data_IF_933894139894
#
_entry.id   IF_933894139894
#
_cell.length_a   1.000
_cell.length_b   1.000
_cell.length_c   1.000
_cell.angle_alpha   90.00
_cell.angle_beta   90.00
_cell.angle_gamma   90.00
#
_symmetry.space_group_name_H-M   'P 1'
#
loop_
_entity.id
_entity.type
_entity.pdbx_description
1 polymer ?
#
# COMPACT_ATOMS: atom_id res chain seq x y z
N UNK A 1 -47.50 36.02 -14.90
CA UNK A 1 -46.02 36.17 -14.94
C UNK A 1 -44.94 34.35 -15.20
N UNK A 2 -44.52 33.78 -16.28
CA UNK A 2 -43.76 32.54 -16.55
C UNK A 2 -42.74 33.12 -15.39
N UNK A 3 -41.80 32.08 -14.64
CA UNK A 3 -40.74 32.46 -13.88
C UNK A 3 -39.53 31.93 -14.71
N UNK A 4 -37.88 33.04 -14.57
CA UNK A 4 -37.24 32.73 -15.66
C UNK A 4 -36.66 31.57 -15.22
N UNK A 5 -36.45 31.00 -16.58
CA UNK A 5 -35.41 29.87 -17.02
C UNK A 5 -34.10 29.55 -16.22
N UNK A 6 -34.29 28.08 -15.42
CA UNK A 6 -33.04 28.41 -14.65
C UNK A 6 -31.92 28.63 -15.44
N UNK A 7 -30.67 29.58 -14.89
CA UNK A 7 -29.23 29.37 -15.39
C UNK A 7 -28.60 27.95 -15.39
N UNK A 8 -28.03 27.27 -16.71
CA UNK A 8 -27.79 26.42 -16.73
C UNK A 8 -25.88 26.78 -16.27
N UNK A 9 -25.72 25.95 -14.58
CA UNK A 9 -24.22 26.07 -13.99
C UNK A 9 -23.18 25.81 -15.40
N UNK A 10 -22.62 26.75 -15.95
CA UNK A 10 -21.69 26.52 -16.58
C UNK A 10 -20.66 26.09 -15.84
N UNK A 11 -19.91 24.91 -15.81
CA UNK A 11 -19.42 24.37 -15.08
C UNK A 11 -17.59 24.51 -15.54
N UNK A 12 -17.03 25.28 -15.05
CA UNK A 12 -15.71 25.88 -15.50
C UNK A 12 -15.14 24.48 -16.10
N UNK A 13 -15.13 24.29 -17.38
CA UNK A 13 -13.53 23.63 -17.97
C UNK A 13 -12.36 23.73 -17.53
N UNK A 14 -12.30 22.46 -16.75
CA UNK A 14 -10.63 22.17 -16.70
C UNK A 14 -9.97 22.32 -18.16
N UNK A 15 -8.51 23.21 -18.06
CA UNK A 15 -7.50 22.85 -18.99
C UNK A 15 -7.93 21.55 -19.35
N UNK A 16 -7.85 20.92 -20.74
CA UNK A 16 -7.09 19.23 -21.19
C UNK A 16 -6.16 18.64 -20.79
N UNK A 17 -5.98 17.74 -20.52
CA UNK A 17 -4.78 17.27 -19.97
C UNK A 17 -4.15 16.53 -21.47
N UNK A 18 -3.02 16.66 -22.27
CA UNK A 18 -2.47 16.29 -23.72
C UNK A 18 -1.72 15.01 -23.15
N UNK A 19 -2.12 13.60 -23.37
CA UNK A 19 -0.75 12.78 -23.63
C UNK A 19 -0.42 12.70 -24.96
N UNK A 20 0.71 13.26 -25.69
CA UNK A 20 0.96 13.47 -26.93
C UNK A 20 2.51 12.25 -26.44
N UNK A 21 2.74 11.85 -27.98
CA UNK A 21 3.80 10.70 -28.18
C UNK A 21 4.52 11.80 -29.58
N UNK A 22 5.89 11.43 -29.42
CA UNK A 22 6.83 12.22 -30.50
C UNK A 22 6.61 12.16 -31.88
N UNK A 23 5.52 11.17 -32.35
CA UNK A 23 5.14 11.10 -33.46
C UNK A 23 3.51 10.95 -33.55
N UNK A 24 2.81 11.45 -32.88
CA UNK A 24 1.24 10.70 -32.84
C UNK A 24 0.67 12.15 -32.56
N UNK A 25 -0.36 12.91 -33.35
CA UNK A 25 -1.17 13.24 -32.07
C UNK A 25 -2.24 12.57 -31.89
N UNK A 26 -2.54 13.59 -30.69
CA UNK A 26 -4.12 12.64 -29.86
C UNK A 26 -5.27 12.47 -30.87
N UNK A 27 -5.58 11.23 -30.86
CA UNK A 27 -6.87 10.85 -31.96
C UNK A 27 -8.16 10.20 -30.92
N UNK A 28 -7.96 10.34 -29.68
CA UNK A 28 -9.12 9.96 -28.49
C UNK A 28 -9.49 11.34 -27.40
N UNK A 29 -10.84 10.98 -26.74
CA UNK A 29 -10.88 11.92 -25.91
C UNK A 29 -11.86 11.51 -24.81
N UNK A 30 -10.70 11.49 -23.55
CA UNK A 30 -11.65 10.75 -22.37
C UNK A 30 -12.45 11.75 -21.77
N UNK A 31 -13.39 11.82 -21.53
CA UNK A 31 -14.03 12.97 -20.66
C UNK A 31 -14.41 12.19 -18.98
N UNK A 32 -13.51 12.47 -17.98
CA UNK A 32 -13.75 11.88 -16.60
C UNK A 32 -14.30 12.57 -15.75
N UNK A 33 -15.26 12.47 -15.28
CA UNK A 33 -16.51 13.92 -14.93
C UNK A 33 -16.41 14.98 -16.15
N UNK A 34 -14.89 15.95 -15.29
CA UNK A 34 -15.27 17.41 -15.74
C UNK A 34 -13.46 17.28 -16.37
N UNK A 35 -12.83 16.70 -16.15
CA UNK A 35 -11.58 16.26 -17.11
C UNK A 35 -11.85 16.23 -18.05
N UNK A 36 -11.10 16.70 -19.30
CA UNK A 36 -10.46 16.15 -20.83
C UNK A 36 -9.49 15.89 -20.46
N UNK A 37 -9.32 14.31 -20.96
CA UNK A 37 -7.94 13.74 -21.37
C UNK A 37 -7.71 13.96 -23.00
N UNK A 38 -6.92 14.28 -23.53
CA UNK A 38 -6.42 13.90 -24.89
C UNK A 38 -5.68 12.85 -25.22
N UNK A 39 -5.47 11.58 -25.76
CA UNK A 39 -4.96 10.36 -25.64
C UNK A 39 -4.59 9.92 -27.27
N UNK A 40 -3.59 9.27 -27.31
CA UNK A 40 -3.38 7.98 -28.53
C UNK A 40 -4.20 6.89 -28.05
N UNK A 41 -4.90 6.14 -28.85
CA UNK A 41 -5.83 5.20 -28.61
C UNK A 41 -4.88 3.90 -28.65
N UNK A 42 -3.60 3.91 -28.95
CA UNK A 42 -2.69 3.10 -29.09
C UNK A 42 -2.05 2.23 -28.05
N UNK A 43 -1.37 3.55 -27.35
CA UNK A 43 -0.92 3.15 -25.92
C UNK A 43 -2.26 2.43 -24.82
N UNK A 44 -3.52 2.72 -24.71
CA UNK A 44 -5.03 2.56 -24.31
C UNK A 44 -4.85 0.64 -24.60
N UNK A 45 -4.62 0.64 -26.09
CA UNK A 45 -4.92 -1.12 -26.30
C UNK A 45 -3.65 -1.92 -25.90
N UNK A 46 -2.63 -1.38 -25.99
CA UNK A 46 -1.38 -2.17 -25.94
C UNK A 46 -1.33 -2.51 -24.33
N UNK A 47 -2.03 -1.55 -23.26
CA UNK A 47 -1.56 -1.74 -21.89
C UNK A 47 -3.06 -1.62 -21.11
N UNK A 48 -4.47 -2.16 -22.12
CA UNK A 48 -5.53 -2.58 -21.16
C UNK A 48 -6.56 -3.38 -22.05
N UNK A 49 -6.74 -4.40 -21.51
CA UNK A 49 -7.68 -5.18 -22.34
C UNK A 49 -8.86 -5.13 -22.20
N UNK A 50 -9.37 -3.90 -21.02
CA UNK A 50 -10.80 -2.94 -21.94
C UNK A 50 -10.69 -2.48 -23.33
N UNK A 51 -9.51 -1.59 -23.40
CA UNK A 51 -9.68 -0.85 -24.54
C UNK A 51 -9.28 -1.42 -25.70
N UNK A 52 -8.32 -2.59 -25.54
CA UNK A 52 -8.34 -3.64 -26.30
C UNK A 52 -9.03 -4.00 -27.50
N UNK A 53 -10.52 -4.41 -26.78
CA UNK A 53 -11.71 -5.13 -27.00
C UNK A 53 -12.31 -3.77 -27.28
N UNK A 54 -12.75 -2.73 -26.64
CA UNK A 54 -13.34 -1.43 -27.20
C UNK A 54 -13.34 -0.66 -28.65
N UNK A 55 -11.73 -1.14 -28.54
CA UNK A 55 -11.27 -0.10 -29.86
C UNK A 55 -11.12 -1.42 -31.34
N UNK A 56 -11.60 -2.67 -30.91
CA UNK A 56 -11.80 -3.23 -31.81
C UNK A 56 -12.77 -3.50 -32.74
N UNK A 57 -13.00 -3.34 -34.25
CA UNK A 57 -14.26 -2.75 -35.03
C UNK A 57 -15.39 -3.78 -35.03
N UNK A 58 -14.35 -5.44 -35.05
CA UNK A 58 -15.55 -6.70 -34.82
C UNK A 58 -16.12 -6.73 -33.66
N UNK A 59 -16.02 -5.80 -32.61
CA UNK A 59 -16.81 -5.66 -31.29
C UNK A 59 -18.11 -5.31 -31.29
N UNK A 60 -18.26 -4.61 -32.42
CA UNK A 60 -19.97 -3.79 -32.50
C UNK A 60 -19.51 -1.92 -32.18
N UNK A 61 -18.80 -2.03 -31.35
CA UNK A 61 -18.43 -0.63 -30.39
C UNK A 61 -18.25 0.27 -31.75
N UNK A 62 -19.46 0.90 -32.37
CA UNK A 62 -19.64 2.36 -33.01
C UNK A 62 -18.37 3.64 -32.14
N UNK A 63 -17.41 3.65 -32.76
CA UNK A 63 -16.77 4.96 -31.94
C UNK A 63 -17.21 5.83 -32.85
N UNK A 64 -18.09 7.35 -31.92
CA UNK A 64 -17.75 8.57 -32.28
C UNK A 64 -17.36 9.78 -31.95
N UNK A 65 -17.11 10.44 -32.43
CA UNK A 65 -16.75 11.55 -32.11
C UNK A 65 -17.35 13.05 -31.82
N UNK A 66 -17.66 13.69 -30.77
CA UNK A 66 -18.09 15.21 -31.14
C UNK A 66 -17.28 16.62 -31.87
N UNK A 67 -16.12 15.91 -32.20
CA UNK A 67 -15.43 16.86 -32.82
C UNK A 67 -14.17 16.33 -34.20
N UNK A 68 -14.16 16.67 -35.02
CA UNK A 68 -13.44 16.37 -36.17
C UNK A 68 -12.21 16.08 -36.02
N UNK A 69 -11.70 16.74 -35.14
CA UNK A 69 -10.24 16.64 -34.86
C UNK A 69 -9.98 14.83 -33.68
N UNK A 70 -11.01 14.27 -33.77
CA UNK A 70 -10.76 13.33 -32.91
C UNK A 70 -11.67 11.76 -33.37
N UNK A 71 -11.13 11.06 -33.18
CA UNK A 71 -11.76 9.80 -33.69
C UNK A 71 -12.56 9.08 -32.78
N UNK A 72 -12.60 9.42 -31.62
CA UNK A 72 -13.41 8.76 -30.46
C UNK A 72 -13.53 9.32 -29.15
N UNK A 73 -14.77 9.71 -28.69
CA UNK A 73 -15.32 10.22 -27.86
C UNK A 73 -15.51 9.52 -26.88
N UNK A 74 -14.92 9.38 -25.49
CA UNK A 74 -15.46 8.61 -24.03
C UNK A 74 -16.29 9.45 -22.76
N UNK A 75 -17.25 8.68 -22.66
CA UNK A 75 -17.85 9.77 -20.97
C UNK A 75 -17.96 9.08 -19.79
N UNK A 76 -17.68 9.64 -18.80
CA UNK A 76 -18.29 8.84 -17.48
C UNK A 76 -19.53 8.69 -17.73
N UNK A 77 -19.73 7.20 -17.09
CA UNK A 77 -21.00 6.80 -16.63
C UNK A 77 -20.89 6.17 -15.33
N UNK A 78 -21.78 6.15 -15.00
CA UNK A 78 -22.38 5.49 -13.43
C UNK A 78 -22.26 3.96 -13.66
N UNK A 79 -21.55 3.29 -12.79
CA UNK A 79 -21.48 1.98 -12.56
C UNK A 79 -22.22 1.64 -11.00
N UNK A 80 -23.46 0.16 -11.17
CA UNK A 80 -23.58 0.02 -10.01
C UNK A 80 -22.98 -0.95 -8.91
N UNK A 81 -21.70 -1.47 -9.92
CA UNK A 81 -20.93 -2.34 -8.97
C UNK A 81 -20.01 -1.93 -8.89
N UNK A 82 -18.99 -1.24 -9.66
CA UNK A 82 -18.12 -0.50 -9.75
C UNK A 82 -17.61 1.09 -9.33
N UNK A 83 -19.11 1.93 -9.44
CA UNK A 83 -19.28 3.22 -9.42
C UNK A 83 -19.38 3.86 -10.72
N UNK A 84 -18.02 4.07 -11.17
CA UNK A 84 -18.11 4.74 -12.41
C UNK A 84 -17.52 3.74 -13.61
N UNK A 85 -17.71 4.25 -14.93
CA UNK A 85 -16.81 3.72 -16.08
C UNK A 85 -16.59 4.65 -17.35
N UNK A 86 -15.62 4.78 -18.11
CA UNK A 86 -16.02 5.15 -19.48
C UNK A 86 -16.79 4.30 -20.36
N UNK A 87 -17.90 5.07 -20.59
CA UNK A 87 -18.43 4.61 -22.44
C UNK A 87 -17.76 5.26 -23.36
N UNK A 88 -18.15 4.63 -24.71
CA UNK A 88 -17.99 5.58 -25.85
C UNK A 88 -19.44 6.15 -25.82
N UNK A 89 -18.91 7.37 -26.55
CA UNK A 89 -20.08 8.55 -27.27
C UNK A 89 -21.19 8.14 -28.06
N UNK A 90 -21.19 6.83 -28.34
CA UNK A 90 -22.58 6.36 -29.04
C UNK A 90 -23.20 5.77 -28.24
N UNK A 91 -22.72 5.29 -27.20
CA UNK A 91 -23.60 4.87 -25.75
C UNK A 91 -23.47 5.75 -24.86
N UNK A 92 -23.78 7.33 -24.36
CA UNK A 92 -23.70 7.98 -23.90
C UNK A 92 -25.38 8.22 -23.74
N UNK A 93 -25.95 8.21 -22.33
CA UNK A 93 -26.73 7.90 -21.01
C UNK A 93 -27.45 10.04 -21.64
N UNK A 94 -28.16 10.32 -22.07
CA UNK A 94 -28.10 11.50 -22.27
C UNK A 94 -28.98 12.00 -20.68
N UNK A 95 -29.13 11.56 -19.70
CA UNK A 95 -29.70 11.94 -18.24
C UNK A 95 -27.93 12.69 -17.99
N UNK A 96 -27.85 13.67 -17.33
CA UNK A 96 -27.57 14.17 -16.26
C UNK A 96 -27.25 13.46 -15.45
N UNK A 97 -26.13 12.66 -15.19
CA UNK A 97 -26.73 11.72 -13.98
C UNK A 97 -25.64 12.98 -12.87
N UNK A 98 -26.58 13.05 -11.57
CA UNK A 98 -26.28 13.68 -10.55
C UNK A 98 -24.79 13.25 -9.71
N UNK A 99 -23.74 13.45 -10.21
CA UNK A 99 -22.53 13.09 -9.15
C UNK A 99 -22.58 13.73 -8.20
N UNK A 100 -23.62 14.91 -7.71
CA UNK A 100 -22.91 15.78 -6.30
C UNK A 100 -22.70 15.25 -5.57
N UNK A 101 -23.41 14.05 -5.07
CA UNK A 101 -22.90 13.32 -3.35
C UNK A 101 -21.71 12.60 -3.56
N UNK A 102 -20.44 13.38 -4.73
CA UNK A 102 -18.97 12.54 -4.30
C UNK A 102 -18.21 13.79 -4.97
N UNK A 103 -18.52 15.41 -4.70
CA UNK A 103 -17.64 16.23 -4.86
C UNK A 103 -15.77 15.77 -4.85
N UNK A 104 -15.94 15.61 -3.46
CA UNK A 104 -14.06 14.76 -2.97
C UNK A 104 -13.81 13.61 -3.59
N UNK A 105 -15.07 12.63 -3.72
CA UNK A 105 -14.09 11.60 -4.23
C UNK A 105 -13.57 12.10 -5.84
N UNK A 106 -14.94 12.79 -6.43
CA UNK A 106 -14.44 13.02 -7.64
C UNK A 106 -12.85 13.34 -8.15
N UNK A 107 -12.20 14.29 -7.43
CA UNK A 107 -10.90 14.66 -7.61
C UNK A 107 -9.92 13.52 -7.41
N UNK A 108 -10.45 13.24 -6.21
CA UNK A 108 -9.51 11.53 -6.28
C UNK A 108 -9.51 10.71 -7.31
N UNK A 109 -11.04 10.01 -7.53
CA UNK A 109 -10.86 9.30 -9.09
C UNK A 109 -10.47 10.17 -10.10
N UNK A 110 -10.53 11.30 -10.71
CA UNK A 110 -9.54 11.52 -11.76
C UNK A 110 -8.20 11.66 -11.54
N UNK A 111 -7.70 11.96 -10.58
CA UNK A 111 -6.38 11.78 -10.35
C UNK A 111 -6.07 10.84 -10.47
N UNK A 112 -6.00 9.86 -9.75
CA UNK A 112 -6.34 8.02 -9.81
C UNK A 112 -6.18 7.52 -11.64
N UNK A 113 -7.26 8.09 -12.68
CA UNK A 113 -7.39 7.91 -13.59
C UNK A 113 -6.13 8.13 -14.35
N UNK A 114 -5.90 9.75 -14.51
CA UNK A 114 -4.38 10.48 -14.61
C UNK A 114 -3.40 9.49 -14.88
N UNK A 115 -2.95 9.27 -13.09
CA UNK A 115 -1.89 8.51 -12.92
C UNK A 115 -2.00 6.83 -13.62
N UNK A 116 -3.18 5.95 -13.58
CA UNK A 116 -3.44 5.18 -15.10
C UNK A 116 -2.87 5.77 -15.93
N UNK A 117 -3.06 6.42 -16.74
CA UNK A 117 -2.67 7.57 -18.27
C UNK A 117 -1.18 7.53 -17.83
N UNK A 118 -0.71 8.61 -16.98
CA UNK A 118 0.52 8.41 -16.67
C UNK A 118 1.35 7.40 -16.97
N UNK A 119 0.91 6.01 -15.99
CA UNK A 119 1.44 4.81 -16.10
C UNK A 119 1.56 3.86 -17.88
N UNK A 120 0.49 3.88 -18.38
CA UNK A 120 0.20 3.50 -20.09
C UNK A 120 1.08 4.45 -20.74
N UNK A 121 1.21 5.68 -20.46
CA UNK A 121 2.17 6.57 -21.31
C UNK A 121 3.55 7.00 -20.96
N UNK A 122 4.01 6.01 -20.12
CA UNK A 122 5.49 6.05 -19.48
C UNK A 122 5.48 7.58 -18.77
N UNK A 123 4.72 8.21 -18.54
CA UNK A 123 5.02 9.63 -18.02
C UNK A 123 5.42 9.79 -16.14
N UNK A 124 5.99 10.47 -15.86
CA UNK A 124 6.33 10.58 -14.60
C UNK A 124 4.60 10.91 -13.65
N UNK A 125 4.62 10.33 -12.27
CA UNK A 125 3.33 10.85 -11.41
C UNK A 125 4.12 10.51 -10.06
N UNK A 126 3.10 11.05 -9.41
CA UNK A 126 3.14 10.85 -7.97
C UNK A 126 1.66 10.42 -7.52
N UNK A 127 1.81 9.68 -6.30
CA UNK A 127 0.63 8.84 -5.76
C UNK A 127 0.31 9.71 -4.14
N UNK A 128 -0.44 10.17 -4.01
CA UNK A 128 -0.26 11.33 -2.46
C UNK A 128 -0.31 10.64 -1.41
N UNK A 129 -1.56 9.59 -1.23
CA UNK A 129 -2.05 8.42 -0.19
C UNK A 129 -2.43 6.73 -0.73
N UNK A 130 -2.75 6.01 0.36
CA UNK A 130 -3.34 5.00 0.29
C UNK A 130 -4.34 5.20 -0.28
N UNK A 131 -5.30 5.88 -0.25
CA UNK A 131 -7.01 5.93 -0.80
C UNK A 131 -6.44 6.08 -2.53
N UNK A 132 -5.93 6.98 -2.63
CA UNK A 132 -5.87 7.36 -4.30
C UNK A 132 -4.69 5.80 -5.00
N UNK A 133 -4.07 5.63 -3.93
CA UNK A 133 -3.60 4.18 -4.88
C UNK A 133 -4.36 3.02 -5.46
N UNK A 134 -5.46 2.69 -4.24
CA UNK A 134 -6.36 1.41 -4.16
C UNK A 134 -7.71 2.15 -5.01
N UNK A 135 -7.76 3.69 -5.43
CA UNK A 135 -8.71 3.59 -6.60
C UNK A 135 -7.90 3.72 -7.97
N UNK A 136 -6.62 3.89 -7.70
CA UNK A 136 -5.70 3.62 -9.35
C UNK A 136 -5.82 1.92 -9.22
N UNK A 137 -5.29 1.11 -8.48
CA UNK A 137 -5.78 -0.61 -8.65
C UNK A 137 -7.43 -0.87 -9.15
N UNK A 138 -8.28 -0.35 -8.19
CA UNK A 138 -9.31 -0.45 -8.66
C UNK A 138 -9.49 -0.63 -10.01
N UNK A 139 -9.78 0.79 -10.69
CA UNK A 139 -9.42 1.44 -11.98
C UNK A 139 -8.68 0.35 -12.40
N UNK A 140 -7.66 0.22 -12.08
CA UNK A 140 -6.86 -0.83 -13.52
C UNK A 140 -7.30 -1.99 -13.43
N UNK A 141 -8.00 -2.50 -12.25
CA UNK A 141 -8.35 -3.96 -12.50
C UNK A 141 -9.75 -4.00 -13.52
N UNK A 142 -10.31 -2.78 -13.17
CA UNK A 142 -11.92 -2.70 -14.37
C UNK A 142 -11.11 -2.71 -15.38
N UNK A 143 -10.38 -1.68 -16.08
CA UNK A 143 -9.77 -1.72 -17.26
C UNK A 143 -8.71 -2.48 -17.61
N UNK A 144 -8.59 -3.71 -16.96
CA UNK A 144 -7.09 -4.66 -16.92
C UNK A 144 -6.30 -4.24 -18.03
N UNK A 145 -5.71 -3.46 -16.56
CA UNK A 145 -4.29 -2.46 -16.87
C UNK A 145 -3.36 -2.28 -15.45
N UNK A 146 -3.86 -3.73 -14.93
CA UNK A 146 -3.19 -3.99 -13.87
C UNK A 146 -1.31 -4.15 -13.69
N UNK A 147 -1.04 -4.81 -14.92
CA UNK A 147 0.47 -4.93 -15.07
C UNK A 147 1.28 -3.88 -15.87
N UNK A 148 0.54 -2.89 -16.02
CA UNK A 148 1.54 -1.17 -16.38
C UNK A 148 1.65 -0.63 -15.23
N UNK A 149 0.38 -0.76 -14.42
CA UNK A 149 0.41 0.22 -13.08
C UNK A 149 1.48 -0.32 -12.61
N UNK A 150 1.52 -1.53 -12.11
CA UNK A 150 2.61 -2.43 -11.54
C UNK A 150 4.10 -2.05 -11.65
N UNK A 151 4.32 -2.42 -12.94
CA UNK A 151 5.34 -2.01 -13.55
C UNK A 151 5.77 -0.23 -13.26
N UNK A 152 5.21 0.63 -13.42
CA UNK A 152 5.56 1.82 -12.91
C UNK A 152 5.38 2.63 -11.50
N UNK A 153 4.83 1.60 -10.92
CA UNK A 153 4.89 1.88 -9.10
C UNK A 153 5.89 2.23 -8.94
N UNK A 154 7.04 1.97 -9.18
CA UNK A 154 8.30 1.75 -8.16
C UNK A 154 8.94 3.26 -7.69
N UNK A 155 9.01 3.50 -9.04
CA UNK A 155 9.32 4.97 -9.19
C UNK A 155 8.20 6.10 -7.90
N UNK A 156 7.29 5.88 -8.07
CA UNK A 156 6.07 6.76 -7.24
C UNK A 156 6.19 6.51 -5.84
N UNK A 157 6.79 4.69 -5.23
CA UNK A 157 6.69 4.86 -3.88
C UNK A 157 7.52 5.76 -2.85
N UNK A 158 8.98 5.34 -3.92
CA UNK A 158 10.18 6.20 -3.44
C UNK A 158 10.05 7.77 -3.31
N UNK A 159 8.70 8.50 -3.84
CA UNK A 159 9.01 9.77 -3.68
C UNK A 159 7.23 10.09 -2.50
N UNK A 160 6.51 9.23 -2.72
CA UNK A 160 5.56 9.31 -1.59
C UNK A 160 5.72 9.06 -0.50
N UNK A 161 6.01 9.81 0.47
CA UNK A 161 5.91 9.99 2.13
C UNK A 161 4.75 9.56 2.96
N UNK A 162 3.37 9.72 2.37
CA UNK A 162 1.97 9.91 2.88
C UNK A 162 1.65 8.20 2.41
N UNK A 163 2.25 7.74 1.80
CA UNK A 163 2.25 5.89 1.80
C UNK A 163 2.96 5.17 3.43
N UNK A 164 3.86 5.74 3.91
CA UNK A 164 4.48 4.96 4.53
C UNK A 164 4.46 4.95 5.92
N UNK A 165 3.13 6.14 6.48
CA UNK A 165 2.70 6.18 7.70
C UNK A 165 2.07 5.34 8.35
N UNK A 166 1.79 5.07 9.65
CA UNK A 166 0.99 3.46 10.18
C UNK A 166 -0.56 3.70 9.95
N UNK A 167 -0.75 5.32 9.98
CA UNK A 167 -2.30 5.83 9.76
C UNK A 167 -2.98 5.24 8.85
N UNK A 168 -2.59 4.24 7.84
CA UNK A 168 -3.55 3.70 6.27
C UNK A 168 -3.71 2.81 7.04
N UNK A 169 -4.81 2.03 6.51
CA UNK A 169 -5.38 0.63 6.14
C UNK A 169 -4.44 -0.22 5.65
N UNK A 170 -3.48 -0.47 6.44
CA UNK A 170 -2.86 -1.75 5.81
C UNK A 170 -3.25 -3.15 5.19
N UNK A 171 -4.54 -3.53 5.53
CA UNK A 171 -5.10 -4.40 5.20
C UNK A 171 -5.58 -4.19 3.72
N UNK A 172 -6.28 -2.89 3.44
CA UNK A 172 -6.57 -2.11 1.31
C UNK A 172 -5.07 -2.49 1.16
N UNK A 173 -4.48 -2.01 1.54
CA UNK A 173 -3.11 -1.36 0.45
C UNK A 173 -2.56 -3.09 0.30
N UNK A 174 -2.53 -3.82 1.40
CA UNK A 174 -1.77 -5.04 1.34
C UNK A 174 -2.85 -6.14 -0.24
N UNK A 175 -4.17 -5.71 -0.08
CA UNK A 175 -5.07 -5.96 -0.81
C UNK A 175 -4.93 -5.53 -2.48
N UNK A 176 -4.42 -4.51 -2.31
CA UNK A 176 -3.84 -3.48 -3.47
C UNK A 176 -2.68 -3.94 -3.86
N UNK A 177 -1.83 -3.91 -3.37
CA UNK A 177 -0.49 -4.84 -3.52
C UNK A 177 -0.28 -6.18 -4.27
N UNK A 178 -1.32 -7.47 -3.45
CA UNK A 178 -1.87 -8.45 -4.06
C UNK A 178 -2.20 -8.66 -5.39
N UNK A 179 -3.09 -7.69 -5.63
CA UNK A 179 -4.01 -7.35 -6.72
C UNK A 179 -2.94 -6.67 -8.13
N UNK A 180 -1.93 -6.09 -7.80
CA UNK A 180 -1.20 -5.77 -8.39
C UNK A 180 0.58 -6.26 -8.68
N UNK A 181 0.40 -7.35 -7.82
CA UNK A 181 1.27 -8.26 -7.77
C UNK A 181 2.64 -7.81 -7.44
N UNK A 182 2.70 -6.54 -6.65
CA UNK A 182 3.69 -5.34 -6.63
C UNK A 182 4.80 -6.02 -5.77
N UNK A 183 5.85 -6.25 -5.73
CA UNK A 183 7.06 -7.02 -4.93
C UNK A 183 6.70 -6.26 -3.38
N UNK A 184 7.60 -4.86 -3.64
CA UNK A 184 8.38 -4.41 -2.73
C UNK A 184 6.57 -3.97 -2.03
N UNK A 185 5.88 -3.26 -2.90
CA UNK A 185 4.88 -2.92 -1.90
C UNK A 185 4.12 -3.75 -1.32
N UNK A 186 4.20 -5.24 -1.53
CA UNK A 186 3.56 -6.34 -1.35
C UNK A 186 3.95 -6.89 0.35
N UNK A 187 5.59 -6.85 0.35
CA UNK A 187 6.86 -6.90 1.27
C UNK A 187 6.30 -5.74 2.49
N UNK A 188 6.16 -4.77 2.29
CA UNK A 188 6.10 -3.57 3.06
C UNK A 188 4.55 -3.62 3.33
N UNK A 189 4.18 -4.10 3.17
CA UNK A 189 2.76 -3.43 3.72
C UNK A 189 1.99 -4.93 4.28
N UNK A 190 2.69 -6.06 3.64
CA UNK A 190 2.88 -7.11 5.16
C UNK A 190 3.17 -7.45 6.42
N UNK A 191 4.76 -6.17 6.18
CA UNK A 191 4.87 -6.27 7.79
C UNK A 191 3.84 -5.21 8.40
N UNK A 192 4.00 -4.61 8.02
CA UNK A 192 2.39 -3.38 8.59
C UNK A 192 1.02 -4.34 9.21
N UNK A 193 0.83 -5.38 8.30
CA UNK A 193 -0.84 -5.94 8.66
C UNK A 193 -0.26 -6.54 10.09
N UNK A 194 1.12 -7.84 10.38
CA UNK A 194 1.61 -8.05 11.16
C UNK A 194 1.94 -7.42 12.61
N UNK A 195 1.47 -5.42 12.65
CA UNK A 195 1.42 -5.23 13.90
C UNK A 195 0.40 -4.30 13.68
N UNK A 196 -0.24 -3.47 14.79
CA UNK A 196 0.66 -3.41 15.96
C UNK A 196 0.77 -4.99 16.80
N UNK A 197 2.06 -5.17 17.74
CA UNK A 197 1.88 -6.45 18.01
C UNK A 197 1.26 -6.72 18.88
N UNK A 198 0.63 -6.40 19.73
CA UNK A 198 -0.57 -6.09 20.74
C UNK A 198 -2.23 -6.56 19.94
N UNK A 199 -2.04 -5.99 18.61
CA UNK A 199 -3.20 -5.84 17.96
C UNK A 199 -2.82 -5.85 16.31
N UNK A 200 -2.51 -7.33 16.30
CA UNK A 200 -1.92 -6.92 14.67
C UNK A 200 -2.99 -6.91 13.32
N UNK A 201 -3.32 -6.18 12.71
CA UNK A 201 -4.10 -5.52 11.59
C UNK A 201 -4.34 -6.91 10.77
N UNK A 202 -3.19 -7.57 10.59
CA UNK A 202 -4.27 -8.93 9.49
C UNK A 202 -5.05 -9.57 9.98
N UNK A 203 -5.79 -9.60 11.34
CA UNK A 203 -6.96 -10.45 11.60
C UNK A 203 -8.32 -9.54 11.10
N UNK A 204 -8.31 -8.21 10.66
CA UNK A 204 -9.49 -7.62 10.23
C UNK A 204 -9.44 -8.42 8.51
N UNK A 205 -8.44 -8.85 7.71
CA UNK A 205 -8.44 -9.28 6.45
C UNK A 205 -9.59 -10.10 6.94
N UNK A 206 -10.41 -10.57 5.43
CA UNK A 206 -11.06 -12.03 5.18
C UNK A 206 -10.52 -12.84 4.99
N UNK A 207 -11.53 -13.85 5.84
CA UNK A 207 -10.32 -15.36 5.34
C UNK A 207 -10.30 -16.20 4.24
N UNK A 208 -8.87 -16.53 3.97
CA UNK A 208 -8.46 -16.45 2.21
C UNK A 208 -6.80 -16.66 2.47
N UNK A 209 -6.46 -16.67 1.38
CA UNK A 209 -4.65 -16.67 1.27
C UNK A 209 -4.08 -16.00 1.86
N UNK A 210 -4.24 -14.65 1.99
CA UNK A 210 -3.59 -13.71 2.64
C UNK A 210 -3.56 -13.41 4.37
N UNK A 211 -4.95 -13.94 4.43
CA UNK A 211 -5.05 -14.38 6.01
C UNK A 211 -4.39 -15.13 6.27
N UNK A 212 -4.40 -16.34 5.56
CA UNK A 212 -3.64 -17.46 6.18
C UNK A 212 -2.12 -17.61 6.03
N UNK A 213 -1.55 -16.40 5.08
CA UNK A 213 -0.15 -16.39 4.80
C UNK A 213 0.21 -15.43 6.47
N UNK A 214 -0.46 -14.39 6.65
CA UNK A 214 -0.42 -13.73 8.09
C UNK A 214 -0.42 -14.12 9.35
N UNK A 215 -1.34 -14.76 9.52
CA UNK A 215 -1.23 -15.93 10.31
C UNK A 215 -0.18 -16.49 10.31
N UNK A 216 0.13 -17.16 9.80
CA UNK A 216 1.40 -18.51 9.84
C UNK A 216 2.59 -17.70 9.87
N UNK A 217 2.23 -16.78 9.19
CA UNK A 217 3.63 -15.84 9.76
C UNK A 217 3.65 -15.08 11.01
N UNK A 218 3.02 -14.23 11.52
CA UNK A 218 2.51 -14.43 12.68
C UNK A 218 3.24 -15.30 14.11
N UNK A 219 2.37 -16.22 14.14
CA UNK A 219 2.65 -17.62 14.56
C UNK A 219 4.15 -17.94 14.67
N UNK A 220 4.48 -17.70 13.54
CA UNK A 220 6.16 -18.10 13.31
C UNK A 220 6.91 -16.71 14.78
N UNK A 221 5.96 -16.09 14.70
CA UNK A 221 7.15 -14.95 15.17
C UNK A 221 6.89 -14.67 17.15
N UNK A 222 5.57 -15.79 16.87
CA UNK A 222 5.21 -16.11 18.36
C UNK A 222 5.94 -16.84 19.09
N UNK A 223 6.44 -18.27 18.16
CA UNK A 223 7.18 -19.30 18.83
C UNK A 223 8.74 -18.79 18.69
N UNK A 224 9.01 -17.85 17.54
CA UNK A 224 10.72 -17.35 17.75
C UNK A 224 10.94 -16.46 19.06
N UNK A 225 9.65 -15.67 19.67
CA UNK A 225 9.22 -14.65 20.84
C UNK A 225 10.07 -15.45 21.66
N UNK A 226 8.97 -16.71 21.79
CA UNK A 226 8.98 -17.31 23.26
C UNK A 226 10.38 -18.13 23.17
N UNK A 227 11.31 -18.29 22.15
CA UNK A 227 12.66 -19.20 21.96
C UNK A 227 13.19 -17.93 22.72
N UNK A 228 13.55 -16.37 22.38
CA UNK A 228 14.23 -15.34 23.01
C UNK A 228 14.09 -15.30 24.30
N UNK A 229 12.50 -15.65 24.89
CA UNK A 229 11.92 -15.47 26.47
C UNK A 229 13.10 -16.70 26.85
N UNK A 230 12.75 -17.94 26.44
CA UNK A 230 13.53 -18.72 27.21
C UNK A 230 15.17 -18.83 27.39
N UNK A 231 15.54 -18.11 25.94
CA UNK A 231 17.48 -18.03 25.73
C UNK A 231 17.79 -17.12 26.64
N UNK A 232 16.81 -15.86 27.04
CA UNK A 232 17.18 -14.76 27.92
C UNK A 232 17.10 -15.30 29.16
N UNK A 233 16.04 -15.89 29.49
CA UNK A 233 16.29 -17.19 31.10
C UNK A 233 17.13 -17.81 31.48
N UNK A 234 17.82 -18.46 30.08
CA UNK A 234 18.85 -19.60 30.39
C UNK A 234 20.28 -18.23 30.55
N UNK A 235 20.89 -17.41 29.94
CA UNK A 235 21.26 -16.40 29.84
C UNK A 235 21.43 -15.75 31.33
N UNK A 236 20.58 -15.53 31.98
CA UNK A 236 20.62 -15.25 33.17
C UNK A 236 20.77 -16.20 34.35
N UNK A 237 20.35 -17.13 34.46
CA UNK A 237 20.65 -18.32 35.21
C UNK A 237 21.97 -19.00 34.89
N UNK A 238 22.82 -18.77 33.82
CA UNK A 238 24.00 -18.91 33.28
C UNK A 238 25.31 -18.22 34.50
N UNK A 239 24.59 -16.74 34.27
CA UNK A 239 25.66 -15.78 34.94
C UNK A 239 26.41 -15.84 35.43
N UNK A 240 28.04 -16.42 36.26
CA UNK A 240 28.05 -16.69 37.28
C UNK A 240 28.22 -15.87 38.34
N UNK A 241 27.96 -16.17 39.53
CA UNK A 241 28.11 -15.58 41.01
C UNK A 241 29.26 -15.16 41.28
N UNK A 242 30.22 -14.86 40.55
CA UNK A 242 32.23 -14.73 41.06
C UNK A 242 32.92 -13.68 40.08
N UNK A 243 31.65 -12.25 40.79
CA UNK A 243 32.93 -11.30 41.20
C UNK A 243 32.29 -10.98 42.67
N UNK A 244 33.49 -9.79 43.33
CA UNK A 244 33.19 -9.96 44.59
C UNK A 244 32.51 -8.62 44.82
N UNK A 245 31.85 -7.87 43.63
CA UNK A 245 31.18 -6.85 43.69
C UNK A 245 29.65 -6.98 43.41
N UNK A 246 29.44 -8.50 42.80
CA UNK A 246 28.09 -9.19 42.30
C UNK A 246 27.97 -10.54 42.72
N UNK A 247 28.08 -10.55 44.08
CA UNK A 247 26.86 -11.75 44.81
C UNK A 247 25.71 -12.24 44.33
N UNK A 248 24.93 -11.37 43.44
CA UNK A 248 23.81 -11.72 42.76
C UNK A 248 24.09 -11.72 41.53
N UNK A 249 24.55 -11.55 40.66
CA UNK A 249 25.24 -11.14 38.99
C UNK A 249 24.32 -11.95 38.11
N UNK A 250 23.86 -12.75 38.03
CA UNK A 250 22.47 -13.11 37.29
C UNK A 250 21.19 -12.67 37.97
N UNK A 251 20.81 -12.48 38.81
CA UNK A 251 19.23 -12.01 39.11
C UNK A 251 19.58 -10.88 38.85
N UNK A 252 20.39 -9.78 39.00
CA UNK A 252 20.50 -8.06 39.04
C UNK A 252 20.23 -7.91 37.62
N UNK A 253 21.10 -8.64 37.07
CA UNK A 253 20.72 -8.81 35.11
C UNK A 253 19.15 -8.78 34.99
N UNK A 254 18.55 -10.11 35.50
CA UNK A 254 17.25 -10.43 35.14
C UNK A 254 16.50 -9.25 35.71
N UNK A 255 17.17 -8.70 37.05
CA UNK A 255 16.19 -7.30 37.65
C UNK A 255 16.00 -6.26 37.32
N UNK A 256 17.46 -6.06 36.78
CA UNK A 256 17.48 -4.72 35.66
C UNK A 256 16.33 -4.98 34.41
N UNK A 257 16.09 -5.83 33.56
CA UNK A 257 15.96 -5.72 32.56
C UNK A 257 14.69 -6.35 32.45
N UNK A 258 13.64 -6.98 33.93
CA UNK A 258 12.65 -6.83 34.94
C UNK A 258 11.93 -5.68 34.66
N UNK A 259 12.59 -5.12 35.15
CA UNK A 259 12.84 -3.10 35.68
C UNK A 259 12.20 -2.40 34.67
N UNK A 260 13.01 -2.98 33.37
CA UNK A 260 12.43 -1.90 32.68
C UNK A 260 10.71 -2.21 32.09
N UNK A 261 10.55 -3.11 32.15
CA UNK A 261 9.03 -3.73 32.06
C UNK A 261 7.73 -2.69 32.33
N UNK A 262 8.08 -1.93 33.22
CA UNK A 262 7.09 -1.19 33.84
C UNK A 262 7.22 0.15 32.63
N UNK A 263 8.10 0.43 31.87
CA UNK A 263 8.65 1.17 30.96
C UNK A 263 7.69 1.12 29.63
N UNK A 264 7.33 -0.35 29.38
CA UNK A 264 7.34 -0.83 27.93
C UNK A 264 5.83 -1.46 28.00
N UNK A 265 4.95 -0.83 28.95
CA UNK A 265 3.40 -1.11 28.71
C UNK A 265 2.55 -0.12 28.23
N UNK A 266 1.50 -0.51 27.43
CA UNK A 266 0.76 -0.01 26.80
C UNK A 266 -0.69 0.71 27.91
N UNK A 267 -1.59 1.73 27.63
CA UNK A 267 -2.29 2.53 28.48
C UNK A 267 -3.39 1.11 28.87
N UNK A 268 -2.83 0.31 28.55
CA UNK A 268 -3.96 -1.12 29.14
C UNK A 268 -3.07 -1.96 30.20
N UNK A 269 -2.03 -1.39 30.42
CA UNK A 269 -1.45 -2.36 31.19
C UNK A 269 -0.24 -3.64 30.82
N UNK A 270 -0.40 -3.29 29.49
CA UNK A 270 -0.20 -4.88 28.41
C UNK A 270 1.38 -4.18 28.45
N UNK A 271 2.06 -5.50 28.13
CA UNK A 271 3.66 -4.79 27.56
C UNK A 271 3.56 -5.09 26.02
N UNK A 272 4.43 -3.88 25.81
CA UNK A 272 4.39 -3.69 24.41
C UNK A 272 6.00 -4.45 24.18
N UNK A 273 5.89 -5.54 23.40
CA UNK A 273 6.91 -6.51 23.41
C UNK A 273 8.09 -5.93 22.40
N UNK A 274 7.69 -5.09 21.29
CA UNK A 274 8.86 -4.46 20.62
C UNK A 274 9.80 -3.65 21.56
N UNK A 275 9.13 -2.55 22.09
CA UNK A 275 9.81 -1.61 23.23
C UNK A 275 10.37 -2.04 24.40
N UNK A 276 10.11 -3.17 24.61
CA UNK A 276 10.93 -3.93 25.79
C UNK A 276 11.82 -4.74 25.15
N UNK A 277 12.13 -5.09 24.23
CA UNK A 277 13.30 -5.95 23.71
C UNK A 277 14.16 -4.59 23.24
N UNK A 278 13.85 -3.46 22.29
CA UNK A 278 14.60 -2.42 22.33
C UNK A 278 15.37 -2.13 23.91
N UNK A 279 14.06 -1.98 24.48
CA UNK A 279 14.71 -1.27 25.82
C UNK A 279 15.81 -2.38 26.83
N UNK A 280 15.54 -3.82 26.37
CA UNK A 280 16.88 -4.44 27.56
C UNK A 280 17.97 -4.24 26.55
N UNK A 281 18.35 -4.67 25.03
CA UNK A 281 19.58 -4.32 23.99
C UNK A 281 19.91 -3.04 24.45
N UNK A 282 19.37 -2.42 24.26
CA UNK A 282 19.61 -0.48 24.80
C UNK A 282 20.76 -0.90 26.20
N UNK A 283 20.13 -1.00 27.11
CA UNK A 283 20.13 -1.28 28.47
C UNK A 283 21.63 -2.54 29.12
N UNK A 284 21.19 -3.32 28.36
CA UNK A 284 23.01 -4.37 28.16
C UNK A 284 23.61 -4.05 27.48
N UNK A 285 23.94 -3.03 26.35
CA UNK A 285 24.98 -2.47 25.65
C UNK A 285 25.40 -1.47 26.97
N UNK A 286 24.79 -0.72 27.57
CA UNK A 286 25.22 0.10 28.50
C UNK A 286 26.07 -0.12 30.09
N UNK A 287 25.38 -1.27 30.49
CA UNK A 287 25.71 -1.88 31.77
C UNK A 287 26.29 -3.39 31.95
N UNK A 288 26.41 -4.00 30.65
CA UNK A 288 26.82 -5.06 30.86
C UNK A 288 27.97 -5.55 29.27
N UNK A 289 28.60 -5.23 29.36
CA UNK A 289 29.55 -5.61 27.97
C UNK A 289 29.25 -6.78 27.47
N UNK A 290 30.02 -8.09 28.51
CA UNK A 290 29.98 -9.24 28.11
C UNK A 290 28.50 -9.93 27.08
N UNK A 291 27.47 -9.98 28.71
CA UNK A 291 26.02 -10.35 28.23
C UNK A 291 25.57 -9.67 27.42
N UNK A 292 25.49 -8.24 27.07
CA UNK A 292 25.47 -7.86 25.46
C UNK A 292 25.54 -8.44 24.23
N UNK A 293 26.69 -8.95 24.21
CA UNK A 293 27.04 -9.69 23.03
C UNK A 293 25.63 -10.46 22.73
N UNK A 294 25.26 -11.57 23.26
CA UNK A 294 24.50 -12.63 23.25
C UNK A 294 23.26 -12.10 23.40
N UNK A 295 22.79 -10.95 23.56
CA UNK A 295 21.42 -10.56 23.93
C UNK A 295 21.25 -9.53 22.67
N UNK A 296 22.28 -8.73 22.29
CA UNK A 296 22.57 -8.44 20.81
C UNK A 296 22.11 -9.14 19.70
N UNK A 297 22.75 -10.89 20.03
CA UNK A 297 22.80 -11.80 18.95
C UNK A 297 21.37 -12.48 18.96
N UNK A 298 20.71 -12.37 19.90
CA UNK A 298 19.14 -13.11 20.34
C UNK A 298 18.45 -11.90 19.54
N UNK A 299 18.62 -10.76 20.30
CA UNK A 299 17.34 -9.11 19.67
C UNK A 299 17.44 -9.11 18.17
N UNK A 300 18.81 -8.82 18.10
CA UNK A 300 19.69 -8.06 16.93
C UNK A 300 19.01 -8.42 15.73
N UNK A 301 18.51 -9.51 15.55
CA UNK A 301 18.01 -10.55 14.32
C UNK A 301 16.53 -9.52 14.56
N UNK A 302 16.13 -9.89 15.38
CA UNK A 302 14.43 -9.44 15.39
C UNK A 302 13.68 -8.14 15.57
N UNK A 303 15.27 -7.17 15.90
CA UNK A 303 14.72 -5.88 15.86
C UNK A 303 15.17 -4.98 14.58
N UNK A 304 15.52 -5.76 13.56
CA UNK A 304 16.26 -5.30 12.54
C UNK A 304 14.85 -4.92 11.35
N UNK A 305 15.03 -4.06 10.98
CA UNK A 305 13.95 -3.97 10.09
C UNK A 305 14.40 -3.66 8.68
N UNK A 306 13.23 -4.39 8.30
CA UNK A 306 12.84 -4.97 6.76
C UNK A 306 12.18 -4.77 5.91
N UNK A 307 11.70 -3.69 6.16
CA UNK A 307 11.17 -2.44 5.23
C UNK A 307 11.75 -1.76 4.83
N UNK A 308 11.06 -2.19 2.89
CA UNK A 308 11.92 -1.89 1.78
C UNK A 308 12.01 -0.29 1.37
N UNK A 309 10.59 0.16 1.80
CA UNK A 309 10.43 1.77 1.47
C UNK A 309 10.45 3.08 2.55
N UNK A 310 10.28 2.29 4.11
CA UNK A 310 10.64 3.41 5.06
C UNK A 310 12.36 2.64 5.87
N UNK A 311 13.43 2.98 5.22
CA UNK A 311 14.59 2.43 5.43
C UNK A 311 14.54 2.39 7.02
N UNK A 312 14.60 4.04 7.59
CA UNK A 312 15.03 5.04 8.86
C UNK A 312 14.01 4.43 10.01
N UNK A 313 12.68 3.27 9.63
CA UNK A 313 11.84 2.90 10.62
C UNK A 313 12.61 2.07 12.05
N UNK A 314 12.45 1.81 13.00
CA UNK A 314 12.75 1.31 14.51
C UNK A 314 11.80 0.45 14.66
N UNK A 315 11.80 -0.64 15.51
CA UNK A 315 11.46 -1.21 15.69
C UNK A 315 11.18 -1.45 17.37
N UNK A 316 9.99 -0.78 17.67
CA UNK A 316 10.21 -0.04 19.47
C UNK A 316 10.46 0.48 19.73
N UNK A 317 10.33 2.21 18.89
CA UNK A 317 10.49 3.16 18.21
C UNK A 317 9.51 3.95 17.69
N UNK A 318 8.63 5.27 18.28
CA UNK A 318 8.20 6.39 18.00
C UNK A 318 6.70 5.73 17.20
N UNK A 319 6.30 5.55 16.07
CA UNK A 319 5.27 5.49 15.52
C UNK A 319 5.24 3.57 15.45
N UNK A 320 6.62 3.01 15.21
CA UNK A 320 6.75 1.37 15.36
C UNK A 320 7.07 0.75 16.81
N UNK A 321 6.52 1.84 17.79
CA UNK A 321 7.11 0.94 19.31
C UNK A 321 6.11 -0.45 19.42
N UNK A 322 5.40 -0.37 18.86
CA UNK A 322 4.45 -2.07 18.81
C UNK A 322 4.89 -2.38 17.71
N UNK A 323 5.94 -2.70 16.98
CA UNK A 323 6.05 -3.07 15.98
C UNK A 323 7.61 -3.69 15.41
N UNK A 324 7.04 -5.14 15.19
CA UNK A 324 8.46 -6.34 14.76
C UNK A 324 8.76 -5.93 12.97
N UNK A 325 9.45 -5.10 12.82
CA UNK A 325 10.04 -4.94 11.51
C UNK A 325 10.67 -5.67 10.71
N UNK A 326 10.90 -7.27 11.79
CA UNK A 326 11.89 -8.28 10.78
C UNK A 326 11.25 -9.14 9.88
N UNK A 327 10.00 -9.25 9.44
CA UNK A 327 9.82 -10.43 8.98
C UNK A 327 10.55 -10.25 7.40
N UNK A 328 10.46 -11.21 6.74
CA UNK A 328 10.58 -11.53 5.32
C UNK A 328 9.90 -12.34 4.74
N UNK A 329 9.05 -12.50 3.48
CA UNK A 329 8.70 -13.13 2.39
C UNK A 329 9.87 -13.45 1.45
N UNK A 330 10.09 -14.44 1.34
CA UNK A 330 11.13 -14.78 -0.21
C UNK A 330 10.03 -14.98 -1.17
N UNK A 331 10.47 -14.89 -2.32
CA UNK A 331 9.90 -14.88 -3.67
C UNK A 331 8.95 -16.46 -3.58
N UNK A 332 9.50 -17.33 -3.34
CA UNK A 332 8.73 -18.53 -3.27
C UNK A 332 7.59 -18.43 -2.30
N UNK A 333 6.91 -17.36 -1.19
CA UNK A 333 6.09 -17.47 -0.63
C UNK A 333 5.08 -16.12 -1.10
N UNK A 334 5.54 -15.58 -2.15
CA UNK A 334 4.63 -14.71 -2.98
C UNK A 334 3.73 -15.40 -3.29
N UNK A 335 2.20 -15.12 -3.23
CA UNK A 335 0.64 -15.70 -3.77
C UNK A 335 0.29 -15.65 -5.06
N UNK A 336 1.91 -15.36 -5.53
CA UNK A 336 1.41 -15.49 -7.38
C UNK A 336 3.13 -15.69 -7.93
N UNK A 337 3.06 -16.50 -9.11
CA UNK A 337 4.43 -16.54 -10.03
C UNK A 337 4.81 -15.20 -10.15
N UNK A 338 5.85 -15.47 -9.79
CA UNK A 338 6.73 -13.97 -9.80
C UNK A 338 7.34 -13.54 -11.67
N UNK A 339 7.16 -14.90 -12.16
CA UNK A 339 7.66 -15.07 -13.56
C UNK A 339 6.15 -14.53 -14.33
N UNK A 340 4.93 -14.60 -14.22
CA UNK A 340 4.04 -14.50 -15.13
C UNK A 340 3.78 -12.81 -15.33
N UNK A 341 4.25 -12.49 -16.09
CA UNK A 341 4.03 -10.77 -16.87
C UNK A 341 2.79 -10.35 -17.39
N UNK A 342 1.69 -11.53 -17.21
CA UNK A 342 0.69 -11.10 -17.60
C UNK A 342 -0.72 -11.71 -17.01
N UNK A 343 -1.68 -10.71 -16.08
CA UNK A 343 -2.50 -11.71 -15.58
C UNK A 343 -4.02 -10.28 -15.51
#
# INVERSE_FOLDING_TARGET
MVPPPAKKQKLSQSSAIIFTTLKNEPNTRLFVFNQEFHVFAEPLRMNSAFFERAFDPSNGIELSSSSPLFKSDWYTSLDKDVGWVLTPGSQKHDKDEDFTISKGKRSQEQKAFNNILCAIFNREYQVSNAAELNSMVTQAAYYGALPVVSNSLTGPLYTSSELLSTDFDATTLLESAYKLRHKALFRECFIYVLGPWSNPQYKKLLDGPLFKLADTAYKRMEMHIMKIHMDMFQLASNCPPDSDEFINGGTEYVQHLLGLAPKCVSDEGRIIMPKFFRSCMTAAARKYPEPHDEVKKMLGRFLQNRLVLLKDAVSGVGEFEDYFLHFTIPDRMLPWDVNEITW
#
